data_IF_735963108583
#
_entry.id   IF_735963108583
#
_cell.length_a   1.000
_cell.length_b   1.000
_cell.length_c   1.000
_cell.angle_alpha   90.00
_cell.angle_beta   90.00
_cell.angle_gamma   90.00
#
_symmetry.space_group_name_H-M   'P 1'
#
loop_
_entity.id
_entity.type
_entity.pdbx_description
1 polymer ?
#
# COMPACT_ATOMS: atom_id res chain seq x y z
N UNK A 1 11.68 8.89 19.57
CA UNK A 1 10.99 7.90 18.98
C UNK A 1 11.04 8.35 17.20
N UNK A 2 11.44 7.24 17.12
CA UNK A 2 11.13 7.03 15.59
C UNK A 2 9.76 6.98 15.10
N UNK A 3 9.70 7.80 14.05
CA UNK A 3 8.39 7.91 13.26
C UNK A 3 8.35 6.69 11.85
N UNK A 4 7.22 5.75 12.13
CA UNK A 4 7.47 4.99 11.13
C UNK A 4 6.81 5.50 9.46
N UNK A 5 7.76 4.72 8.88
CA UNK A 5 7.28 5.13 7.01
C UNK A 5 6.25 4.01 6.70
N UNK A 6 5.59 4.99 6.14
CA UNK A 6 4.47 4.40 4.83
C UNK A 6 4.53 4.76 3.53
N UNK A 7 4.14 3.83 2.71
CA UNK A 7 4.79 4.19 1.36
C UNK A 7 3.00 3.84 0.72
N UNK A 8 2.48 5.32 -0.46
CA UNK A 8 1.76 5.25 -0.59
C UNK A 8 2.11 4.61 -2.51
N UNK A 9 1.29 3.91 -3.10
CA UNK A 9 1.55 3.38 -4.06
C UNK A 9 0.12 3.56 -5.26
N UNK A 10 0.02 4.35 -5.79
CA UNK A 10 -1.43 4.82 -6.61
C UNK A 10 -1.39 5.32 -8.07
N UNK A 11 -2.49 5.11 -8.64
CA UNK A 11 -2.65 5.87 -10.33
C UNK A 11 -2.56 7.20 -10.23
N UNK A 12 -3.35 7.90 -8.97
CA UNK A 12 -3.59 9.56 -9.16
C UNK A 12 -3.12 10.12 -7.77
N UNK A 13 -2.33 11.18 -8.90
CA UNK A 13 -1.56 12.17 -8.23
C UNK A 13 -2.30 12.86 -7.40
N UNK A 14 -3.59 12.98 -7.39
CA UNK A 14 -4.64 13.99 -6.17
C UNK A 14 -4.54 13.04 -5.11
N UNK A 15 -4.91 11.68 -5.48
CA UNK A 15 -5.00 10.77 -4.28
C UNK A 15 -4.33 10.38 -3.53
N UNK A 16 -2.80 10.57 -4.49
CA UNK A 16 -1.46 10.32 -3.62
C UNK A 16 -1.60 11.35 -2.38
N UNK A 17 -1.43 12.90 -3.15
CA UNK A 17 -1.48 13.95 -2.04
C UNK A 17 -2.27 14.09 -1.20
N UNK A 18 -3.60 13.67 -1.28
CA UNK A 18 -4.60 13.60 -0.42
C UNK A 18 -3.64 12.49 0.94
N UNK A 19 -3.54 11.28 0.93
CA UNK A 19 -2.98 10.13 1.57
C UNK A 19 -1.78 10.92 2.29
N UNK A 20 -0.87 11.66 1.75
CA UNK A 20 0.42 12.02 1.99
C UNK A 20 0.10 12.97 2.91
N UNK A 21 -1.15 13.63 2.73
CA UNK A 21 -0.86 14.82 3.80
C UNK A 21 -2.05 14.16 5.11
N UNK A 22 -2.72 13.16 5.09
CA UNK A 22 -3.43 12.73 5.68
C UNK A 22 -2.77 11.59 6.86
N UNK A 23 -1.92 10.63 6.48
CA UNK A 23 -0.87 9.82 6.58
C UNK A 23 0.30 10.78 7.54
N UNK A 24 0.54 11.84 6.89
CA UNK A 24 1.56 12.78 7.53
C UNK A 24 1.36 13.52 8.81
N UNK A 25 -0.04 14.18 8.86
CA UNK A 25 -0.78 14.07 10.14
C UNK A 25 -0.51 13.65 11.26
N UNK A 26 -0.94 11.91 10.53
CA UNK A 26 -1.29 10.75 11.58
C UNK A 26 0.20 10.62 12.11
N UNK A 27 1.24 11.17 11.70
CA UNK A 27 2.75 10.83 12.36
C UNK A 27 3.43 10.31 12.07
N UNK A 28 3.24 9.76 10.39
CA UNK A 28 4.14 8.91 9.45
C UNK A 28 5.15 9.71 8.12
N UNK A 29 6.33 9.24 8.56
CA UNK A 29 6.62 9.49 7.40
C UNK A 29 6.31 8.70 6.27
N UNK A 30 5.61 9.73 4.94
CA UNK A 30 5.37 8.99 4.02
C UNK A 30 6.14 9.20 2.62
N UNK A 31 6.21 8.37 1.89
CA UNK A 31 7.07 7.94 0.56
C UNK A 31 5.81 7.80 -0.89
N UNK A 32 6.39 8.13 -1.41
CA UNK A 32 5.14 7.41 -2.93
C UNK A 32 5.68 7.54 -3.72
N UNK A 33 5.01 6.17 -5.02
CA UNK A 33 5.67 5.88 -6.07
C UNK A 33 3.75 6.00 -7.08
N UNK A 34 4.41 5.74 -8.16
CA UNK A 34 2.81 5.68 -9.09
C UNK A 34 2.90 4.14 -9.88
N UNK A 35 1.99 3.18 -9.76
CA UNK A 35 1.70 2.17 -10.47
C UNK A 35 2.40 2.16 -11.75
N UNK A 36 2.04 3.11 -12.59
CA UNK A 36 2.16 3.16 -14.26
C UNK A 36 3.87 2.57 -14.02
N UNK A 37 4.85 3.59 -12.85
CA UNK A 37 6.08 3.77 -13.08
C UNK A 37 6.78 2.30 -12.49
N UNK A 38 5.56 1.59 -11.72
CA UNK A 38 6.73 0.66 -11.71
C UNK A 38 6.24 -0.38 -12.76
N UNK A 39 5.44 -0.46 -13.31
CA UNK A 39 5.12 -1.23 -14.55
C UNK A 39 5.90 -1.22 -15.76
N UNK A 40 6.18 0.33 -15.90
CA UNK A 40 7.42 0.56 -17.38
C UNK A 40 8.47 0.46 -16.86
N UNK A 41 8.68 0.35 -15.66
CA UNK A 41 10.18 -0.05 -15.07
C UNK A 41 11.00 0.99 -14.71
N UNK A 42 10.35 2.97 -14.88
CA UNK A 42 10.89 3.45 -14.32
C UNK A 42 11.38 4.00 -12.42
N UNK A 43 10.13 3.12 -12.30
CA UNK A 43 10.38 2.81 -10.61
C UNK A 43 10.36 1.13 -10.16
N UNK A 44 12.13 1.20 -9.53
CA UNK A 44 12.59 -0.24 -9.00
C UNK A 44 11.89 -0.15 -7.84
N UNK A 45 10.89 -0.69 -7.54
CA UNK A 45 10.30 -1.28 -6.31
C UNK A 45 10.99 -2.25 -5.20
N UNK A 46 11.68 -3.07 -5.82
CA UNK A 46 13.14 -3.53 -4.64
C UNK A 46 13.97 -2.31 -3.94
N UNK A 47 14.55 -1.58 -4.93
CA UNK A 47 15.27 -0.09 -4.42
C UNK A 47 14.63 0.75 -3.99
N UNK A 48 13.37 0.98 -3.98
CA UNK A 48 12.45 1.58 -3.03
C UNK A 48 12.27 1.40 -2.04
N UNK A 49 11.95 0.29 -1.82
CA UNK A 49 11.77 -0.60 -0.25
C UNK A 49 13.07 -0.57 0.25
N UNK A 50 14.00 -1.25 -0.35
CA UNK A 50 15.31 -0.82 0.16
C UNK A 50 15.80 0.39 0.70
N UNK A 51 15.44 1.56 0.11
CA UNK A 51 15.79 3.03 0.35
C UNK A 51 14.90 3.37 1.63
N UNK A 52 13.43 3.12 1.45
CA UNK A 52 13.05 4.06 2.44
C UNK A 52 11.84 2.90 3.99
N UNK A 53 12.46 1.45 3.30
CA UNK A 53 12.05 0.02 4.70
C UNK A 53 10.58 1.14 5.21
N UNK A 54 9.64 1.00 4.08
CA UNK A 54 8.34 1.14 4.74
C UNK A 54 7.73 -0.07 5.46
N UNK A 55 6.83 0.17 6.59
CA UNK A 55 5.93 -0.90 7.33
C UNK A 55 5.02 -1.32 6.71
N UNK A 56 4.31 -0.14 5.61
CA UNK A 56 3.30 -0.42 5.84
C UNK A 56 3.24 -0.02 4.38
N UNK A 57 2.47 -0.44 3.37
CA UNK A 57 2.04 -0.07 1.68
C UNK A 57 0.64 0.31 1.58
N UNK A 58 0.48 1.54 1.35
CA UNK A 58 -1.11 1.66 1.24
C UNK A 58 -0.81 1.74 -0.33
N UNK A 59 -1.82 0.37 -1.34
CA UNK A 59 -1.38 0.04 -2.51
C UNK A 59 -2.75 0.10 -3.07
N UNK A 60 -3.32 0.95 -3.94
CA UNK A 60 -4.17 0.84 -4.48
C UNK A 60 -4.46 -0.36 -5.86
N UNK A 61 -5.40 -0.99 -6.07
CA UNK A 61 -5.80 -2.06 -7.37
C UNK A 61 -6.65 -1.07 -8.28
N UNK A 62 -6.54 -0.79 -8.81
CA UNK A 62 -7.74 0.35 -9.93
C UNK A 62 -7.85 -0.76 -11.19
N UNK A 63 -8.72 -0.25 -11.88
CA UNK A 63 -9.10 -0.99 -13.31
C UNK A 63 -8.05 -0.86 -14.80
N UNK A 64 -7.73 -1.95 -14.83
CA UNK A 64 -7.82 -2.65 -15.09
C UNK A 64 -7.57 -4.51 -14.03
N UNK A 65 -8.10 -4.54 -13.41
CA UNK A 65 -8.55 -5.46 -12.24
C UNK A 65 -7.55 -6.22 -12.62
N UNK A 66 -7.67 -7.22 -13.36
CA UNK A 66 -6.33 -8.15 -13.51
C UNK A 66 -5.14 -8.05 -13.64
N UNK A 67 -4.94 -7.20 -14.31
CA UNK A 67 -3.43 -6.47 -14.91
C UNK A 67 -2.57 -6.04 -13.52
N UNK A 68 -3.44 -5.28 -12.93
CA UNK A 68 -2.88 -4.31 -11.48
C UNK A 68 -2.69 -5.56 -10.26
N UNK A 69 -4.08 -6.40 -10.35
CA UNK A 69 -3.39 -7.45 -9.36
C UNK A 69 -2.68 -8.42 -9.68
N UNK A 70 -2.28 -8.78 -11.25
CA UNK A 70 -0.80 -9.65 -11.61
C UNK A 70 0.36 -8.61 -11.42
N UNK A 71 0.15 -7.30 -10.93
CA UNK A 71 1.77 -6.79 -10.72
C UNK A 71 1.66 -6.70 -9.17
N UNK A 72 0.29 -6.05 -8.72
CA UNK A 72 0.41 -6.44 -7.30
C UNK A 72 1.03 -7.58 -6.41
N UNK A 73 0.33 -8.79 -7.13
CA UNK A 73 0.78 -10.09 -6.81
C UNK A 73 2.40 -10.14 -6.87
N UNK A 74 2.65 -9.35 -8.04
CA UNK A 74 4.50 -9.75 -8.39
C UNK A 74 5.37 -9.02 -6.86
N UNK A 75 4.92 -7.79 -7.02
CA UNK A 75 5.34 -7.14 -5.89
C UNK A 75 4.89 -7.59 -4.33
N UNK A 76 3.96 -8.06 -3.99
CA UNK A 76 4.16 -8.66 -2.78
C UNK A 76 4.90 -9.95 -2.66
N UNK A 77 5.04 -10.64 -3.54
CA UNK A 77 6.03 -11.93 -3.30
C UNK A 77 7.63 -11.82 -3.50
N UNK A 78 7.83 -10.41 -3.34
CA UNK A 78 9.26 -10.36 -3.35
C UNK A 78 9.67 -10.08 -2.17
N UNK A 79 11.03 -10.96 -2.06
CA UNK A 79 11.89 -11.07 -0.72
C UNK A 79 11.95 -10.16 -0.02
N UNK A 80 12.05 -8.64 -0.35
CA UNK A 80 12.21 -7.33 0.15
C UNK A 80 10.91 -6.77 1.06
N UNK A 81 9.45 -7.70 0.61
CA UNK A 81 8.43 -7.42 1.42
C UNK A 81 7.63 -8.33 2.40
N UNK A 82 8.68 -9.16 2.66
CA UNK A 82 8.54 -10.24 3.33
C UNK A 82 8.18 -9.54 5.15
N UNK A 83 8.30 -8.14 5.34
CA UNK A 83 8.17 -7.74 6.79
C UNK A 83 7.02 -6.50 6.44
N UNK A 84 6.89 -6.23 5.45
CA UNK A 84 6.13 -4.80 4.63
C UNK A 84 4.31 -5.57 4.90
N UNK A 85 3.24 -5.16 5.29
CA UNK A 85 2.20 -5.26 5.82
C UNK A 85 1.48 -4.25 4.34
N UNK A 86 0.45 -4.95 3.70
CA UNK A 86 -0.39 -3.91 2.36
C UNK A 86 -1.95 -3.72 3.06
N UNK A 87 -1.97 -2.13 3.01
CA UNK A 87 -3.35 -1.87 3.48
C UNK A 87 -3.81 -1.56 1.63
N UNK A 88 -4.58 -2.72 0.95
CA UNK A 88 -5.05 -2.34 0.28
C UNK A 88 -6.35 -0.98 -0.31
N UNK A 89 -6.13 -0.93 -1.44
CA UNK A 89 -7.72 0.41 -1.70
C UNK A 89 -8.15 0.14 -3.30
N UNK A 90 -9.22 0.29 -3.02
CA UNK A 90 -9.97 -0.22 -5.07
C UNK A 90 -11.26 0.70 -4.55
N UNK A 91 -11.83 1.28 -5.52
CA UNK A 91 -12.81 1.04 -5.79
C UNK A 91 -14.04 0.20 -5.95
N UNK A 92 -13.41 -1.11 -6.42
CA UNK A 92 -14.30 -2.06 -6.23
C UNK A 92 -13.39 -3.20 -5.17
N UNK A 93 -13.73 -2.89 -4.37
CA UNK A 93 -13.08 -4.15 -2.74
C UNK A 93 -13.69 -5.68 -2.25
N UNK A 94 -14.99 -5.54 -2.84
CA UNK A 94 -15.72 -6.62 -2.73
C UNK A 94 -14.64 -7.54 -4.27
N UNK A 95 -14.80 -7.35 -5.51
CA UNK A 95 -13.74 -7.52 -6.15
C UNK A 95 -12.33 -8.24 -6.04
N UNK A 96 -11.46 -7.18 -5.84
CA UNK A 96 -10.08 -7.29 -5.20
C UNK A 96 -10.07 -7.73 -4.00
N UNK A 97 -10.84 -8.10 -3.31
CA UNK A 97 -11.00 -9.28 -1.91
C UNK A 97 -10.99 -10.45 -2.22
N UNK A 98 -11.76 -10.82 -3.45
CA UNK A 98 -12.15 -12.06 -3.93
C UNK A 98 -10.67 -12.63 -4.57
N UNK A 99 -9.76 -12.08 -4.98
CA UNK A 99 -8.72 -12.20 -6.18
C UNK A 99 -7.84 -12.70 -4.30
N UNK A 100 -7.31 -11.94 -3.62
CA UNK A 100 -7.14 -11.96 -2.61
C UNK A 100 -6.65 -13.05 -1.52
N UNK A 101 -8.16 -13.81 -1.48
CA UNK A 101 -8.17 -14.88 -0.42
C UNK A 101 -7.66 -14.98 0.93
N UNK A 102 -6.81 -15.17 1.16
CA UNK A 102 -6.05 -15.38 2.29
C UNK A 102 -4.95 -14.86 2.61
N UNK A 103 -4.09 -13.60 2.92
CA UNK A 103 -3.07 -13.27 2.77
C UNK A 103 -2.54 -12.48 4.18
N UNK A 104 -1.70 -13.03 4.85
CA UNK A 104 -0.81 -12.65 5.92
C UNK A 104 -0.75 -11.37 5.84
N UNK A 105 -0.12 -10.98 4.68
CA UNK A 105 0.36 -9.76 4.20
C UNK A 105 -0.32 -8.54 4.49
N UNK A 106 -1.91 -8.70 3.78
CA UNK A 106 -2.53 -8.13 3.52
C UNK A 106 -3.61 -7.78 4.79
N UNK A 107 -3.31 -6.45 5.23
CA UNK A 107 -4.02 -6.70 6.44
C UNK A 107 -5.58 -5.88 6.13
N UNK A 108 -5.81 -4.90 4.92
CA UNK A 108 -7.32 -4.69 4.78
C UNK A 108 -7.55 -4.18 3.24
N UNK A 109 -8.67 -4.48 3.39
CA UNK A 109 -8.96 -4.14 1.54
C UNK A 109 -9.80 -3.17 1.61
N UNK A 110 -9.53 -1.55 1.79
CA UNK A 110 -10.65 -0.55 2.37
C UNK A 110 -10.76 0.21 0.58
N UNK A 111 -12.35 0.53 0.51
CA UNK A 111 -12.91 1.55 -0.44
C UNK A 111 -12.26 2.55 -0.95
N UNK A 112 -11.75 2.94 -1.85
CA UNK A 112 -11.39 4.23 -1.74
C UNK A 112 -12.28 5.76 -2.66
N UNK A 113 -11.90 6.58 -2.86
CA UNK A 113 -10.98 7.25 -1.64
C UNK A 113 -11.25 7.87 -0.78
N UNK A 114 -13.10 7.63 -0.66
CA UNK A 114 -13.81 8.17 0.38
C UNK A 114 -13.84 8.09 1.53
N UNK A 115 -12.84 7.04 2.08
CA UNK A 115 -13.01 6.52 3.45
C UNK A 115 -11.66 6.53 4.04
N UNK A 116 -11.23 7.77 4.20
CA UNK A 116 -9.32 8.25 4.67
C UNK A 116 -9.87 8.25 5.64
N UNK A 117 -10.64 8.51 7.26
CA UNK A 117 -10.11 7.52 8.20
C UNK A 117 -9.96 6.16 8.40
N UNK A 118 -10.63 5.63 7.57
CA UNK A 118 -10.81 4.02 7.32
C UNK A 118 -8.86 3.30 6.95
N UNK A 119 -8.76 4.23 5.87
CA UNK A 119 -7.30 4.32 5.91
C UNK A 119 -6.11 4.18 6.62
N UNK A 120 -5.93 5.68 7.57
CA UNK A 120 -5.57 5.75 8.58
C UNK A 120 -5.65 4.58 9.44
N UNK A 121 -6.50 4.50 10.53
CA UNK A 121 -7.05 3.41 11.02
C UNK A 121 -6.62 1.57 10.79
N UNK A 122 -6.48 1.76 9.03
CA UNK A 122 -5.92 0.15 9.09
C UNK A 122 -4.17 0.89 9.01
N UNK A 123 -3.64 1.63 8.51
CA UNK A 123 -2.22 1.86 8.50
C UNK A 123 -1.88 1.63 10.24
N UNK A 124 -2.62 2.67 11.04
CA UNK A 124 -1.89 2.59 12.47
C UNK A 124 -2.05 0.74 13.08
N UNK A 125 -3.44 0.79 12.67
CA UNK A 125 -3.50 -1.32 13.11
C UNK A 125 -2.61 -1.85 12.72
N UNK A 126 -2.26 -1.77 11.32
CA UNK A 126 -0.87 -2.35 10.68
C UNK A 126 0.23 -2.42 10.85
N UNK A 127 0.72 -1.10 11.37
CA UNK A 127 2.05 -0.60 12.15
C UNK A 127 2.41 -0.81 13.33
N UNK A 128 1.03 -1.78 13.84
CA UNK A 128 1.31 -1.63 15.30
C UNK A 128 1.38 -3.29 15.45
N UNK A 129 0.35 -4.20 14.46
CA UNK A 129 0.64 -5.69 14.40
C UNK A 129 1.95 -6.00 13.61
N UNK A 130 2.78 -6.51 15.43
CA UNK A 130 4.15 -7.49 14.81
C UNK A 130 3.80 -8.28 13.75
N UNK A 131 4.51 -8.50 13.09
CA UNK A 131 5.38 -9.96 12.38
C UNK A 131 5.80 -10.91 14.07
N UNK A 132 5.07 -10.95 14.81
CA UNK A 132 5.30 -12.26 15.84
C UNK A 132 5.91 -13.40 15.21
N UNK A 133 6.42 -13.56 15.64
CA UNK A 133 6.65 -13.41 14.95
C UNK A 133 6.33 -14.62 15.23
#
# INVERSE_FOLDING_TARGET
>A
MTQETVAVINTSPDTVELLRRVLHRAGYVVVSGYTFDIREGRLDITAFVEQHRPKVIVYDIAPPYEENWRLFNHVRTLDIMRDTRFVITSVNSTHVAGFLGRDEHVYEVVERPSDLDRIVTAVKEATRARATR
#
